data_IF_426490244845
#
_entry.id   IF_426490244845
#
_cell.length_a   1.000
_cell.length_b   1.000
_cell.length_c   1.000
_cell.angle_alpha   90.00
_cell.angle_beta   90.00
_cell.angle_gamma   90.00
#
_symmetry.space_group_name_H-M   'P 1'
#
loop_
_entity.id
_entity.type
_entity.pdbx_description
1 polymer ?
#
# COMPACT_ATOMS: atom_id res chain seq x y z
N UNK A 1 -1.50 0.92 -0.88
CA UNK A 1 -1.84 0.23 -2.27
C UNK A 1 -3.40 0.03 -2.47
N UNK A 2 -4.29 0.46 -3.80
CA UNK A 2 -5.81 1.28 -3.44
C UNK A 2 -5.95 0.25 -4.39
N UNK A 3 -7.72 -0.48 -4.14
CA UNK A 3 -8.38 -0.75 -5.38
C UNK A 3 -9.35 -0.23 -5.40
N UNK A 4 -9.32 0.48 -6.84
CA UNK A 4 -10.45 1.96 -6.58
C UNK A 4 -11.40 1.25 -8.09
N UNK A 5 -12.61 1.58 -7.71
CA UNK A 5 -13.74 1.30 -8.55
C UNK A 5 -14.42 2.31 -8.93
N UNK A 6 -14.69 3.20 -10.08
CA UNK A 6 -15.36 3.86 -10.59
C UNK A 6 -16.44 3.85 -10.72
N UNK A 7 -17.39 4.44 -10.69
CA UNK A 7 -19.31 3.78 -10.92
C UNK A 7 -20.18 5.10 -11.88
N UNK A 8 -20.56 4.18 -12.87
CA UNK A 8 -20.89 5.24 -13.20
C UNK A 8 -22.97 5.06 -12.91
N UNK A 9 -23.31 5.68 -12.64
CA UNK A 9 -25.11 5.07 -12.21
C UNK A 9 -25.92 5.58 -13.63
N UNK A 10 -25.41 6.49 -14.48
CA UNK A 10 -26.00 6.86 -15.77
C UNK A 10 -26.05 5.98 -17.13
N UNK A 11 -24.87 5.52 -16.79
CA UNK A 11 -24.31 4.41 -18.01
C UNK A 11 -24.41 2.77 -17.26
N UNK A 12 -24.48 2.62 -16.12
CA UNK A 12 -24.75 1.64 -15.42
C UNK A 12 -23.34 0.95 -15.74
N UNK A 13 -22.25 1.18 -15.74
CA UNK A 13 -20.90 0.31 -15.56
C UNK A 13 -20.32 1.31 -14.68
N UNK A 14 -19.20 -0.06 -14.32
CA UNK A 14 -18.02 0.09 -13.51
C UNK A 14 -16.92 -0.10 -13.96
N UNK A 15 -16.16 0.64 -13.80
CA UNK A 15 -14.69 0.09 -14.25
C UNK A 15 -13.29 0.38 -12.91
N UNK A 16 -12.89 -0.72 -12.62
CA UNK A 16 -11.77 -0.48 -11.67
C UNK A 16 -10.11 -0.96 -11.83
N UNK A 17 -9.62 -0.19 -11.39
CA UNK A 17 -8.19 0.05 -10.92
C UNK A 17 -7.18 -0.68 -10.33
N UNK A 18 -6.02 -0.99 -10.13
CA UNK A 18 -5.07 -1.51 -9.27
C UNK A 18 -4.29 0.19 -8.89
N UNK A 19 -4.15 0.64 -7.80
CA UNK A 19 -3.29 1.82 -7.87
C UNK A 19 -2.17 0.81 -6.84
N UNK A 20 -0.24 0.78 -7.04
CA UNK A 20 0.68 0.69 -6.54
C UNK A 20 1.00 1.29 -5.40
N UNK A 21 1.83 0.83 -4.49
CA UNK A 21 2.81 1.85 -3.84
C UNK A 21 3.54 2.55 -4.44
N UNK A 22 3.67 3.91 -4.15
CA UNK A 22 3.56 5.29 -4.67
C UNK A 22 4.73 6.03 -4.19
N UNK A 23 5.59 6.23 -4.55
CA UNK A 23 6.84 7.39 -3.59
C UNK A 23 6.80 8.24 -4.94
N UNK A 24 6.44 8.61 -5.32
CA UNK A 24 6.36 10.13 -6.47
C UNK A 24 5.19 10.38 -6.56
N UNK A 25 4.44 11.91 -6.79
CA UNK A 25 3.65 12.66 -7.35
C UNK A 25 3.28 12.05 -8.60
N UNK A 26 1.73 11.55 -8.52
CA UNK A 26 0.96 11.31 -10.02
C UNK A 26 -0.01 12.05 -10.04
N UNK A 27 -0.66 12.09 -11.11
CA UNK A 27 -2.04 13.22 -11.75
C UNK A 27 -2.81 11.82 -12.00
N UNK A 28 -4.43 12.43 -10.98
CA UNK A 28 -5.12 11.03 -11.06
C UNK A 28 -6.23 12.47 -12.24
N UNK A 29 -6.38 11.74 -13.28
CA UNK A 29 -7.78 12.48 -13.92
C UNK A 29 -8.71 11.68 -13.99
N UNK A 30 -10.23 12.86 -13.21
CA UNK A 30 -11.42 12.34 -13.30
C UNK A 30 -11.86 11.43 -14.48
N UNK A 31 -12.49 10.64 -14.33
CA UNK A 31 -13.26 9.53 -15.09
C UNK A 31 -15.21 10.15 -15.63
N UNK A 32 -15.06 11.55 -14.88
CA UNK A 32 -16.06 11.73 -15.03
C UNK A 32 -16.91 12.37 -16.72
N UNK A 33 -17.37 12.62 -17.41
CA UNK A 33 -18.68 12.82 -17.63
C UNK A 33 -19.59 13.67 -17.91
N UNK A 34 -19.32 15.25 -18.31
CA UNK A 34 -19.97 15.98 -17.88
C UNK A 34 -21.68 15.61 -18.05
N UNK A 35 -22.39 15.87 -17.08
CA UNK A 35 -23.70 15.55 -16.67
C UNK A 35 -24.56 13.67 -16.56
N UNK A 36 -22.67 13.24 -15.70
CA UNK A 36 -23.68 11.46 -15.91
C UNK A 36 -23.19 12.01 -13.82
N UNK A 37 -23.88 11.16 -13.40
CA UNK A 37 -24.03 10.75 -12.05
C UNK A 37 -23.05 9.43 -11.51
N UNK A 38 -21.50 9.66 -11.03
CA UNK A 38 -20.46 9.16 -11.10
C UNK A 38 -19.85 8.86 -9.19
N UNK A 39 -19.31 7.66 -9.03
CA UNK A 39 -19.15 7.91 -7.84
C UNK A 39 -17.78 7.06 -7.72
N UNK A 40 -16.64 7.12 -6.73
CA UNK A 40 -16.34 6.39 -7.02
C UNK A 40 -16.05 5.32 -5.69
N UNK A 41 -15.45 4.33 -5.42
CA UNK A 41 -15.31 3.60 -4.20
C UNK A 41 -13.92 2.90 -4.29
N UNK A 42 -13.45 2.73 -3.20
CA UNK A 42 -11.69 2.52 -3.17
C UNK A 42 -11.76 1.08 -1.87
N UNK A 43 -10.84 0.26 -2.16
CA UNK A 43 -10.37 -0.45 -0.88
C UNK A 43 -9.35 -0.09 -0.64
N UNK A 44 -8.52 0.20 0.01
CA UNK A 44 -7.27 0.51 0.43
C UNK A 44 -6.99 -0.63 1.59
N UNK A 45 -5.74 -1.35 1.02
CA UNK A 45 -4.72 -1.82 1.36
C UNK A 45 -3.16 -1.31 1.70
N UNK A 46 -3.26 -2.06 3.43
CA UNK A 46 -1.31 -1.72 3.50
C UNK A 46 -0.70 -2.23 2.78
N UNK A 47 0.41 -2.05 1.77
CA UNK A 47 1.14 -2.83 0.79
C UNK A 47 2.12 -4.25 1.48
N UNK A 48 1.98 -4.31 2.75
CA UNK A 48 2.36 -5.43 3.37
C UNK A 48 1.30 -6.77 3.48
N UNK A 49 0.21 -6.14 3.14
CA UNK A 49 -1.53 -7.21 3.27
C UNK A 49 -1.98 -7.61 2.49
N UNK A 50 -1.60 -6.53 1.33
CA UNK A 50 -2.21 -6.85 0.04
C UNK A 50 -2.11 -8.26 -0.86
N UNK A 51 -1.16 -9.04 -0.45
CA UNK A 51 -0.79 -10.56 -1.08
C UNK A 51 -1.31 -11.14 -0.89
N UNK A 52 -1.65 -11.02 0.75
CA UNK A 52 -3.10 -11.86 1.58
C UNK A 52 -3.96 -12.08 0.26
N UNK A 53 -4.45 -10.97 -0.40
CA UNK A 53 -5.62 -10.88 -1.15
C UNK A 53 -5.38 -10.95 -2.73
N UNK A 54 -4.23 -11.09 -3.10
CA UNK A 54 -3.72 -11.08 -4.58
C UNK A 54 -3.77 -12.78 -4.97
N UNK A 55 -3.79 -12.47 -6.68
CA UNK A 55 -3.95 -13.87 -7.17
C UNK A 55 -2.95 -14.17 -7.24
N UNK A 56 -1.72 -13.80 -7.67
CA UNK A 56 -0.53 -13.98 -8.10
C UNK A 56 0.70 -13.15 -7.40
N UNK A 57 1.28 -12.41 -7.82
CA UNK A 57 2.40 -11.30 -7.04
C UNK A 57 2.47 -9.84 -7.64
N UNK A 58 2.25 -9.35 -6.83
CA UNK A 58 3.12 -7.53 -6.26
C UNK A 58 4.02 -7.07 -7.45
N UNK A 59 5.23 -7.88 -8.24
CA UNK A 59 6.07 -7.48 -8.64
C UNK A 59 5.77 -6.64 -9.84
N UNK A 60 6.34 -5.21 -9.73
CA UNK A 60 6.23 -4.19 -10.76
C UNK A 60 5.17 -3.19 -10.37
N UNK A 61 4.64 -3.50 -9.33
CA UNK A 61 3.40 -2.78 -9.08
C UNK A 61 3.32 -1.25 -8.28
N UNK A 62 4.75 -1.35 -8.66
CA UNK A 62 5.22 0.25 -7.84
C UNK A 62 5.49 1.51 -8.86
N UNK A 63 4.73 2.35 -8.11
CA UNK A 63 4.66 3.77 -9.44
C UNK A 63 3.15 3.70 -10.34
N UNK A 64 2.63 2.43 -10.78
CA UNK A 64 1.60 1.92 -11.60
C UNK A 64 0.45 1.70 -11.06
N UNK A 65 -0.28 2.08 -12.10
CA UNK A 65 -2.11 1.97 -12.51
C UNK A 65 -1.98 1.04 -13.45
N UNK A 66 -3.09 -0.53 -12.74
CA UNK A 66 -3.01 -1.62 -14.08
C UNK A 66 -4.78 -1.58 -13.73
N UNK A 67 -5.29 -2.45 -14.60
CA UNK A 67 -6.69 -3.03 -14.25
C UNK A 67 -6.98 -3.66 -13.08
N UNK A 68 -7.99 -4.13 -12.38
CA UNK A 68 -7.77 -4.76 -10.95
C UNK A 68 -7.93 -6.24 -10.97
N UNK A 69 -8.16 -6.64 -12.22
CA UNK A 69 -8.46 -8.02 -12.58
C UNK A 69 -6.73 -8.73 -12.70
N UNK A 70 -6.12 -7.97 -13.23
CA UNK A 70 -4.32 -8.22 -13.32
C UNK A 70 -3.73 -8.89 -12.08
N UNK A 71 -4.24 -8.62 -11.00
CA UNK A 71 -3.83 -8.97 -9.26
C UNK A 71 -4.61 -9.53 -8.56
N UNK A 72 -6.48 -8.65 -9.21
CA UNK A 72 -7.71 -9.54 -7.85
C UNK A 72 -8.59 -9.54 -8.02
N UNK A 73 -8.41 -10.44 -9.83
CA UNK A 73 -9.28 -11.06 -10.32
C UNK A 73 -10.37 -11.59 -9.71
N UNK A 74 -10.07 -12.41 -8.68
CA UNK A 74 -11.26 -12.97 -7.65
C UNK A 74 -12.45 -12.02 -6.83
N UNK A 75 -11.42 -11.22 -6.44
CA UNK A 75 -12.57 -9.82 -5.79
C UNK A 75 -12.89 -8.88 -6.75
N UNK A 76 -12.19 -8.80 -7.89
CA UNK A 76 -13.47 -8.17 -8.62
C UNK A 76 -14.46 -8.47 -9.85
N UNK A 77 -14.59 -9.95 -9.65
CA UNK A 77 -15.09 -10.82 -9.72
C UNK A 77 -16.44 -10.89 -8.55
N UNK A 78 -16.32 -10.55 -7.73
CA UNK A 78 -17.14 -10.73 -6.41
C UNK A 78 -17.80 -9.05 -6.09
N UNK A 79 -16.82 -8.19 -6.50
CA UNK A 79 -17.49 -6.92 -5.87
C UNK A 79 -18.08 -6.06 -7.14
N UNK A 80 -17.56 -6.46 -8.15
CA UNK A 80 -18.35 -5.28 -9.54
C UNK A 80 -19.50 -5.15 -10.00
N UNK A 81 -19.73 -6.48 -9.56
CA UNK A 81 -20.83 -6.32 -9.76
C UNK A 81 -22.51 -5.86 -9.05
N UNK A 82 -21.58 -6.15 -7.45
CA UNK A 82 -22.13 -5.54 -6.82
C UNK A 82 -22.19 -4.47 -6.73
N UNK A 83 -21.61 -3.35 -7.07
CA UNK A 83 -21.17 -1.94 -6.50
C UNK A 83 -22.68 -1.17 -7.30
N UNK A 84 -23.37 -1.85 -8.35
CA UNK A 84 -24.53 -1.07 -8.42
C UNK A 84 -25.64 -1.57 -8.03
N UNK A 85 -25.64 -2.82 -7.61
CA UNK A 85 -27.26 -3.04 -6.73
C UNK A 85 -27.02 -2.63 -5.13
N UNK A 86 -25.81 -2.48 -4.30
CA UNK A 86 -25.49 -2.10 -3.60
C UNK A 86 -25.81 -0.27 -3.06
N UNK A 87 -26.73 -0.11 -2.38
CA UNK A 87 -26.88 1.52 -2.54
C UNK A 87 -26.46 2.31 -1.73
N UNK A 88 -26.39 1.75 -0.65
CA UNK A 88 -25.40 2.69 0.50
C UNK A 88 -23.89 2.50 0.99
N UNK A 89 -23.19 3.02 1.08
CA UNK A 89 -21.86 2.88 1.64
C UNK A 89 -21.81 1.76 2.74
N UNK A 90 -22.35 1.86 3.65
CA UNK A 90 -22.35 0.61 4.78
C UNK A 90 -22.51 -0.77 3.73
N UNK A 91 -23.83 -1.19 2.81
CA UNK A 91 -23.63 -2.11 2.23
C UNK A 91 -22.74 -2.66 1.42
N UNK A 92 -21.96 -1.67 0.66
CA UNK A 92 -20.71 -1.57 0.09
C UNK A 92 -19.60 -2.18 0.97
N UNK A 93 -19.33 -2.02 2.09
CA UNK A 93 -18.56 -1.94 2.83
C UNK A 93 -18.73 -3.56 3.41
N UNK A 94 -20.10 -3.56 4.50
CA UNK A 94 -20.05 -5.13 4.90
C UNK A 94 -20.08 -6.21 3.70
N UNK A 95 -20.07 -6.01 2.51
CA UNK A 95 -20.46 -7.10 1.67
C UNK A 95 -18.58 -7.05 1.13
N UNK A 96 -17.85 -6.23 0.76
CA UNK A 96 -16.57 -6.04 1.01
C UNK A 96 -15.79 -6.75 1.80
N UNK A 97 -15.70 -6.15 3.30
CA UNK A 97 -14.97 -6.97 4.41
C UNK A 97 -15.92 -8.69 4.85
N UNK A 98 -16.39 -8.98 4.25
CA UNK A 98 -17.34 -9.90 4.05
C UNK A 98 -16.44 -11.39 3.56
N UNK A 99 -16.38 -10.89 1.96
CA UNK A 99 -15.67 -10.94 0.65
C UNK A 99 -13.94 -11.19 1.22
N UNK A 100 -13.35 -10.34 1.92
CA UNK A 100 -11.80 -10.43 2.16
C UNK A 100 -12.00 -11.32 3.77
N UNK A 101 -12.88 -11.21 4.28
CA UNK A 101 -12.46 -12.66 5.79
C UNK A 101 -12.38 -13.74 5.14
N UNK A 102 -13.62 -14.34 4.29
CA UNK A 102 -13.44 -15.24 3.89
C UNK A 102 -12.51 -15.61 2.73
N UNK A 103 -11.39 -14.88 2.03
CA UNK A 103 -10.29 -15.01 1.67
C UNK A 103 -9.33 -15.63 2.67
N UNK A 104 -9.33 -14.74 3.52
CA UNK A 104 -8.40 -14.66 4.89
C UNK A 104 -7.61 -16.01 5.50
N UNK A 105 -9.05 -17.39 4.95
CA UNK A 105 -9.06 -18.87 5.26
C UNK A 105 -7.70 -19.26 4.55
N UNK A 106 -7.62 -18.48 3.62
CA UNK A 106 -6.48 -19.66 2.20
C UNK A 106 -5.37 -18.09 2.40
N UNK A 107 -4.96 -18.01 3.00
CA UNK A 107 -3.73 -17.13 2.82
C UNK A 107 -2.34 -17.54 2.64
N UNK A 108 -1.72 -17.39 2.03
CA UNK A 108 -0.38 -17.62 1.20
C UNK A 108 0.41 -16.27 2.26
N UNK A 109 1.02 -17.03 3.39
CA UNK A 109 2.09 -16.37 4.36
C UNK A 109 3.34 -17.00 3.78
N UNK A 110 4.22 -15.97 4.14
CA UNK A 110 5.59 -16.23 4.21
C UNK A 110 6.38 -15.63 5.01
N UNK A 111 6.65 -16.51 5.86
CA UNK A 111 7.34 -16.51 7.62
C UNK A 111 8.56 -15.14 7.59
N UNK A 112 9.39 -14.76 6.64
CA UNK A 112 10.40 -14.03 6.37
C UNK A 112 9.90 -12.90 6.03
N UNK A 113 9.27 -13.12 5.24
CA UNK A 113 8.58 -11.55 4.31
C UNK A 113 7.72 -11.04 6.24
N UNK A 114 6.97 -11.53 6.43
CA UNK A 114 5.95 -11.24 7.64
C UNK A 114 6.89 -10.73 8.73
N UNK A 115 8.07 -11.91 9.28
CA UNK A 115 8.83 -11.10 10.47
C UNK A 115 9.85 -9.90 9.67
N UNK A 116 9.99 -9.91 8.54
CA UNK A 116 10.74 -8.71 8.23
C UNK A 116 10.03 -7.51 8.34
N UNK A 117 8.59 -7.67 7.88
CA UNK A 117 7.79 -6.72 8.26
C UNK A 117 6.98 -6.15 9.44
N UNK A 118 7.29 -7.36 10.67
CA UNK A 118 7.05 -6.90 11.76
C UNK A 118 7.83 -5.94 12.29
N UNK A 119 9.58 -5.85 11.99
CA UNK A 119 10.77 -5.53 12.75
C UNK A 119 10.97 -4.24 11.78
N UNK A 120 10.67 -4.15 10.56
CA UNK A 120 10.39 -2.76 10.01
C UNK A 120 9.44 -1.95 10.47
N UNK A 121 8.07 -2.46 11.18
CA UNK A 121 7.04 -1.58 11.74
C UNK A 121 7.64 -1.17 13.01
N UNK A 122 8.15 -2.14 13.81
CA UNK A 122 7.97 -2.09 15.61
C UNK A 122 9.50 -0.99 15.73
N UNK A 123 10.82 -1.09 14.45
CA UNK A 123 11.63 -0.33 14.36
C UNK A 123 11.24 1.02 13.68
N UNK A 124 10.23 1.78 13.70
CA UNK A 124 9.76 2.67 12.50
C UNK A 124 10.56 2.79 11.66
N UNK A 125 10.90 2.17 10.64
CA UNK A 125 11.70 2.13 9.44
C UNK A 125 12.89 2.33 9.96
N UNK A 126 13.59 2.49 11.02
CA UNK A 126 14.81 2.62 11.49
C UNK A 126 15.44 1.40 11.52
N UNK A 127 16.39 0.77 10.67
CA UNK A 127 17.01 -1.01 10.94
C UNK A 127 17.80 -0.68 9.84
N UNK A 128 18.85 -2.09 10.34
CA UNK A 128 19.91 -2.42 8.79
C UNK A 128 19.21 -3.35 8.48
N UNK A 129 18.76 -3.73 7.36
CA UNK A 129 18.36 -4.50 6.46
C UNK A 129 19.11 -5.78 6.10
N UNK A 130 20.58 -5.40 6.11
CA UNK A 130 21.37 -6.57 6.03
C UNK A 130 21.53 -7.08 7.26
N UNK A 131 21.06 -6.61 8.42
CA UNK A 131 21.56 -7.21 9.28
C UNK A 131 20.04 -8.30 9.81
N UNK A 132 19.08 -7.56 9.71
CA UNK A 132 18.01 -8.29 9.61
C UNK A 132 17.79 -9.44 8.79
N UNK A 133 18.36 -9.58 7.34
CA UNK A 133 18.72 -10.72 6.71
C UNK A 133 19.38 -11.92 7.06
N UNK A 134 20.50 -11.37 7.57
CA UNK A 134 20.85 -12.31 8.45
C UNK A 134 20.41 -13.21 9.55
N UNK A 135 19.70 -12.25 10.18
CA UNK A 135 18.86 -12.96 11.55
C UNK A 135 17.74 -14.04 11.11
N UNK A 136 17.41 -13.59 10.01
CA UNK A 136 16.47 -15.10 9.09
C UNK A 136 17.39 -15.66 7.98
N UNK A 137 18.19 -16.16 8.13
CA UNK A 137 19.13 -16.44 7.54
C UNK A 137 19.11 -16.50 6.37
N UNK A 138 18.76 -15.78 5.26
CA UNK A 138 18.73 -15.51 4.63
C UNK A 138 19.52 -14.52 3.32
N UNK A 139 20.36 -14.50 2.00
CA UNK A 139 20.87 -13.60 1.53
C UNK A 139 19.87 -12.03 1.55
N UNK A 140 20.76 -10.87 1.60
CA UNK A 140 19.69 -9.79 0.86
C UNK A 140 19.34 -9.83 -0.21
N UNK A 141 20.21 -10.13 -1.47
CA UNK A 141 19.06 -10.39 -2.71
C UNK A 141 17.78 -11.58 -2.70
N UNK A 142 17.65 -12.69 -1.35
CA UNK A 142 16.71 -13.07 -1.46
C UNK A 142 15.79 -12.41 -0.58
N UNK A 143 15.98 -11.69 0.09
CA UNK A 143 14.98 -11.14 0.88
C UNK A 143 14.12 -9.77 -0.32
N UNK A 144 15.04 -9.28 -1.10
CA UNK A 144 14.60 -8.35 -1.79
C UNK A 144 13.83 -9.09 -2.79
N UNK A 145 13.90 -10.49 -3.49
CA UNK A 145 13.05 -10.99 -4.28
C UNK A 145 11.86 -11.45 -3.66
N UNK A 146 11.86 -11.92 -2.58
CA UNK A 146 10.66 -12.26 -1.66
C UNK A 146 9.82 -10.93 -1.13
N UNK A 147 10.30 -9.83 -1.21
CA UNK A 147 9.69 -8.15 -0.95
C UNK A 147 9.22 -7.55 -2.40
N UNK A 148 9.89 -8.20 -3.31
CA UNK A 148 9.30 -7.87 -4.91
C UNK A 148 8.04 -8.97 -5.03
N UNK A 149 8.24 -9.91 -4.98
CA UNK A 149 7.27 -10.74 -4.81
C UNK A 149 5.56 -10.64 -4.20
N UNK A 150 6.03 -10.84 -2.60
CA UNK A 150 5.24 -10.25 -1.88
C UNK A 150 4.57 -8.72 -1.43
N UNK A 151 5.42 -7.69 -1.45
CA UNK A 151 5.40 -6.37 -1.27
C UNK A 151 4.92 -5.52 -2.85
N UNK A 152 5.77 -6.01 -3.34
CA UNK A 152 5.63 -5.06 -4.88
C UNK A 152 7.34 -4.00 -4.83
N UNK A 153 7.59 -3.87 -3.66
CA UNK A 153 8.95 -3.16 -3.58
C UNK A 153 10.18 -4.09 -2.45
N UNK A 154 11.31 -3.14 -2.81
CA UNK A 154 12.10 -3.73 -1.93
C UNK A 154 12.07 -3.42 0.09
N UNK A 155 12.88 -4.39 0.71
CA UNK A 155 12.83 -3.73 2.54
C UNK A 155 13.28 -2.81 2.69
N UNK A 156 13.92 -2.55 1.92
CA UNK A 156 14.61 -0.98 2.14
C UNK A 156 13.65 0.11 1.67
N UNK A 157 13.01 0.05 0.75
CA UNK A 157 12.10 1.09 0.62
C UNK A 157 10.46 1.28 1.15
N UNK A 158 10.76 -0.22 1.68
CA UNK A 158 9.63 -0.32 2.67
C UNK A 158 10.00 0.32 3.44
N UNK A 159 10.91 0.16 4.51
CA UNK A 159 11.57 1.14 5.83
C UNK A 159 11.80 1.82 5.60
N UNK A 160 12.58 2.69 4.39
CA UNK A 160 12.01 4.12 4.10
C UNK A 160 10.89 5.10 4.25
N UNK A 161 9.83 4.46 3.42
CA UNK A 161 8.15 4.47 3.52
C UNK A 161 7.64 4.94 4.92
N UNK A 162 7.61 3.62 5.75
CA UNK A 162 7.06 3.55 7.08
C UNK A 162 8.02 4.64 7.55
N UNK A 163 9.37 4.44 7.98
CA UNK A 163 10.36 5.96 8.86
C UNK A 163 9.54 6.98 7.96
N UNK A 164 9.22 7.63 6.61
CA UNK A 164 8.65 8.59 6.57
C UNK A 164 6.97 9.09 7.04
N UNK A 165 6.68 7.89 7.06
CA UNK A 165 5.32 7.69 7.71
C UNK A 165 5.11 8.44 9.10
N UNK A 166 6.21 7.91 10.11
CA UNK A 166 6.34 8.38 11.25
C UNK A 166 6.87 9.53 11.93
N UNK A 167 7.93 9.68 11.12
CA UNK A 167 8.50 11.44 10.81
C UNK A 167 7.46 12.41 10.51
N UNK A 168 6.05 12.28 9.63
CA UNK A 168 5.62 13.35 8.85
C UNK A 168 4.11 12.92 10.22
N UNK A 169 3.82 12.29 10.80
CA UNK A 169 2.92 12.23 11.80
C UNK A 169 3.32 12.81 13.05
N UNK A 170 4.80 12.89 13.32
CA UNK A 170 5.12 13.53 14.55
C UNK A 170 5.35 14.81 14.03
N UNK A 171 5.60 15.67 12.58
CA UNK A 171 5.18 16.69 12.57
C UNK A 171 4.00 17.79 12.76
N UNK A 172 3.28 16.84 12.17
CA UNK A 172 1.69 16.96 12.51
C UNK A 172 1.03 16.73 13.75
N UNK A 173 1.17 16.08 14.66
CA UNK A 173 1.08 15.69 15.80
C UNK A 173 1.48 16.27 17.44
N UNK A 174 3.10 16.61 16.63
CA UNK A 174 3.52 17.05 18.27
C UNK A 174 3.78 18.85 18.06
N UNK A 175 3.47 19.63 19.33
CA UNK A 175 3.22 20.71 19.33
C UNK A 175 4.71 21.37 18.66
N UNK A 176 5.83 20.64 19.91
CA UNK A 176 7.00 21.41 19.64
C UNK A 176 8.16 20.08 19.03
N UNK A 177 7.84 20.01 17.78
CA UNK A 177 8.51 19.67 17.19
C UNK A 177 10.25 19.97 17.24
N UNK A 178 10.77 19.04 17.11
CA UNK A 178 11.92 19.42 16.57
C UNK A 178 12.98 18.75 15.89
N UNK A 179 13.53 19.58 14.99
CA UNK A 179 14.64 18.67 13.79
C UNK A 179 15.46 17.77 14.30
N UNK A 180 16.19 18.27 15.26
CA UNK A 180 17.14 17.45 15.46
C UNK A 180 17.00 16.71 16.22
N UNK A 181 16.11 16.12 17.65
CA UNK A 181 15.43 15.53 18.09
C UNK A 181 15.07 13.89 17.06
N UNK A 182 14.55 14.82 15.60
CA UNK A 182 13.92 13.83 14.79
C UNK A 182 14.96 12.97 14.19
N UNK A 183 16.36 13.54 14.06
CA UNK A 183 17.37 12.94 13.53
C UNK A 183 17.69 12.19 14.46
N UNK A 184 17.63 12.11 15.28
CA UNK A 184 18.29 10.93 16.44
C UNK A 184 16.91 10.13 16.18
N UNK A 185 15.53 10.67 16.76
CA UNK A 185 14.60 9.17 16.87
C UNK A 185 14.28 8.30 15.72
N UNK A 186 14.75 9.08 14.27
CA UNK A 186 14.19 8.02 13.16
C UNK A 186 15.53 7.72 12.67
N UNK A 187 16.64 7.95 12.95
CA UNK A 187 18.22 7.02 12.77
C UNK A 187 18.64 7.89 11.33
N UNK A 188 18.31 9.23 11.03
CA UNK A 188 18.95 10.06 10.14
C UNK A 188 20.59 10.44 10.11
N UNK A 189 20.97 10.45 9.11
CA UNK A 189 22.48 10.62 9.17
C UNK A 189 22.59 12.48 9.96
N UNK A 190 22.26 13.53 9.44
CA UNK A 190 21.98 14.43 10.02
C UNK A 190 20.93 15.17 9.20
N UNK A 191 20.73 16.42 9.39
CA UNK A 191 19.41 17.21 9.26
C UNK A 191 19.25 17.34 7.76
N UNK A 192 20.14 17.59 6.80
CA UNK A 192 20.06 17.64 5.42
C UNK A 192 19.49 16.19 4.81
N UNK A 193 20.18 15.05 5.81
CA UNK A 193 19.62 13.64 4.91
C UNK A 193 18.07 13.54 5.54
N UNK A 194 17.63 13.92 6.41
CA UNK A 194 16.35 14.43 6.78
C UNK A 194 15.54 15.49 5.65
N UNK A 195 15.79 16.08 5.75
CA UNK A 195 15.05 17.35 4.69
C UNK A 195 15.08 16.53 3.50
N UNK A 196 15.92 16.57 3.13
CA UNK A 196 16.18 15.68 1.57
C UNK A 196 15.47 14.34 1.31
N UNK A 197 14.93 13.72 2.60
CA UNK A 197 14.10 12.45 2.12
C UNK A 197 12.34 13.14 2.46
N UNK A 198 11.88 14.10 3.29
CA UNK A 198 10.98 15.01 2.66
C UNK A 198 10.69 15.67 1.49
N UNK A 199 11.63 16.24 1.06
CA UNK A 199 11.56 16.41 -0.56
C UNK A 199 11.03 15.20 -1.36
N UNK A 200 12.01 14.75 -1.78
CA UNK A 200 11.95 13.19 -2.84
C UNK A 200 10.93 12.40 -2.43
N UNK A 201 9.87 12.11 -1.55
CA UNK A 201 8.48 11.56 -1.29
C UNK A 201 7.30 12.44 -1.39
N UNK A 202 7.70 14.41 -1.75
CA UNK A 202 6.70 14.83 -1.54
C UNK A 202 6.53 15.45 -3.46
N UNK A 203 8.07 15.42 -3.99
CA UNK A 203 8.18 15.76 -5.11
C UNK A 203 6.98 14.45 -6.07
#
# INVERSE_FOLDING_TARGET
>A
MDIIYHIDYTDNTVTGGLCGVNDCSFHAHGNGTIGHMVSTYAIRLYAWSAYAFCDDSLQSTMNGYFDVDSRFEWLDKIIRPKLLELKTLQEKISFTEQALLKRLSDVRENTVVNDTIQNILINKGSLDIAKLAKKSFVSTRQLERLFHEYVGITPKKLSNLIRYQFLWRDILCEPDFDVLSAVYKFGYTDQSHLLLSLIHISE
#
